data_IF_928598435996
#
_entry.id   IF_928598435996
#
_cell.length_a   1.000
_cell.length_b   1.000
_cell.length_c   1.000
_cell.angle_alpha   90.00
_cell.angle_beta   90.00
_cell.angle_gamma   90.00
#
_symmetry.space_group_name_H-M   'P 1'
#
loop_
_entity.id
_entity.type
_entity.pdbx_description
1 polymer ?
#
# COMPACT_ATOMS: atom_id res chain seq x y z
N UNK A 1 -12.11 -1.52 -3.54
CA UNK A 1 -11.77 0.29 -3.97
C UNK A 1 -10.79 0.77 -3.36
N UNK A 2 -9.79 1.72 -3.61
CA UNK A 2 -8.47 2.15 -3.47
C UNK A 2 -9.28 3.50 -3.45
N UNK A 3 -8.43 4.22 -2.34
CA UNK A 3 -9.03 5.67 -2.47
C UNK A 3 -8.19 6.61 -3.85
N UNK A 4 -7.79 5.68 -4.24
CA UNK A 4 -7.28 6.97 -6.29
C UNK A 4 -8.72 6.26 -6.71
N UNK A 5 -8.95 5.08 -6.89
CA UNK A 5 -10.23 4.29 -7.14
C UNK A 5 -11.50 5.01 -6.97
N UNK A 6 -11.42 5.67 -5.49
CA UNK A 6 -12.94 6.42 -5.36
C UNK A 6 -12.89 7.85 -5.56
N UNK A 7 -11.47 8.14 -5.65
CA UNK A 7 -11.04 9.66 -6.13
C UNK A 7 -12.00 9.63 -7.80
N UNK A 8 -11.58 8.74 -8.59
CA UNK A 8 -11.49 8.61 -9.88
C UNK A 8 -12.88 8.05 -10.54
N UNK A 9 -13.89 7.41 -9.24
CA UNK A 9 -15.18 7.35 -9.39
C UNK A 9 -16.31 8.05 -8.82
N UNK A 10 -15.83 8.99 -8.29
CA UNK A 10 -16.47 10.60 -7.26
C UNK A 10 -16.06 11.36 -8.75
N UNK A 11 -15.27 11.47 -8.99
CA UNK A 11 -14.73 12.31 -10.36
C UNK A 11 -15.90 12.22 -11.32
N UNK A 12 -15.99 10.95 -12.02
CA UNK A 12 -16.86 10.23 -12.89
C UNK A 12 -18.20 10.69 -12.51
N UNK A 13 -18.49 10.28 -11.55
CA UNK A 13 -19.82 10.57 -10.87
C UNK A 13 -20.93 12.17 -11.08
N UNK A 14 -18.90 12.84 -10.79
CA UNK A 14 -19.76 14.29 -10.79
C UNK A 14 -19.68 14.75 -12.57
N UNK A 15 -19.12 14.51 -13.14
CA UNK A 15 -18.64 14.40 -14.52
C UNK A 15 -19.97 13.71 -15.15
N UNK A 16 -20.75 12.71 -14.92
CA UNK A 16 -22.05 12.19 -15.41
C UNK A 16 -23.17 13.18 -14.70
N UNK A 17 -23.39 13.72 -13.62
CA UNK A 17 -23.97 14.77 -13.24
C UNK A 17 -24.19 16.13 -13.67
N UNK A 18 -22.74 16.51 -14.70
CA UNK A 18 -22.88 17.24 -15.17
C UNK A 18 -23.04 17.24 -17.00
N UNK A 19 -23.34 16.29 -16.90
CA UNK A 19 -23.73 15.54 -18.67
C UNK A 19 -24.91 15.23 -18.95
N UNK A 20 -25.80 14.96 -17.60
CA UNK A 20 -27.34 14.82 -17.80
C UNK A 20 -27.87 15.71 -16.95
N UNK A 21 -27.76 16.81 -17.11
CA UNK A 21 -27.89 18.01 -16.55
C UNK A 21 -28.43 18.34 -15.12
N UNK A 22 -28.02 17.17 -13.92
CA UNK A 22 -28.47 17.46 -13.20
C UNK A 22 -27.56 18.80 -12.02
N UNK A 23 -26.59 18.61 -12.61
CA UNK A 23 -25.41 20.08 -12.36
C UNK A 23 -25.62 21.04 -13.65
N UNK A 24 -25.25 21.97 -13.36
CA UNK A 24 -25.02 23.28 -14.28
C UNK A 24 -23.87 22.67 -15.32
N UNK A 25 -23.87 23.06 -16.36
CA UNK A 25 -23.39 22.95 -17.25
C UNK A 25 -21.78 23.56 -17.17
N UNK A 26 -21.70 24.78 -16.36
CA UNK A 26 -20.38 25.61 -16.03
C UNK A 26 -19.79 25.17 -14.78
N UNK A 27 -20.29 23.73 -14.50
CA UNK A 27 -19.34 23.33 -13.27
C UNK A 27 -18.16 22.27 -13.53
N UNK A 28 -17.05 23.03 -13.00
CA UNK A 28 -15.65 22.56 -13.19
C UNK A 28 -16.01 21.09 -12.29
N UNK A 29 -15.58 19.92 -12.90
CA UNK A 29 -14.99 19.33 -12.11
C UNK A 29 -13.72 19.22 -11.67
N UNK A 30 -13.25 19.69 -10.37
CA UNK A 30 -11.54 19.74 -9.54
C UNK A 30 -10.84 18.42 -10.75
N UNK A 31 -9.90 19.14 -11.15
CA UNK A 31 -8.73 18.02 -11.34
C UNK A 31 -8.10 16.94 -10.40
N UNK A 32 -7.94 17.77 -8.96
CA UNK A 32 -7.87 16.71 -7.90
C UNK A 32 -9.37 16.38 -6.96
N UNK A 33 -9.83 15.45 -6.86
CA UNK A 33 -10.60 15.05 -5.67
C UNK A 33 -9.82 14.48 -4.70
N UNK A 34 -10.18 15.37 -3.28
CA UNK A 34 -9.18 14.73 -1.90
C UNK A 34 -10.50 13.74 -1.81
N UNK A 35 -9.62 12.53 -0.93
CA UNK A 35 -10.56 11.23 -0.36
C UNK A 35 -9.93 11.20 0.67
N UNK A 36 -10.25 11.39 1.99
CA UNK A 36 -9.29 11.32 3.33
C UNK A 36 -10.15 10.02 4.14
N UNK A 37 -9.06 9.14 4.37
CA UNK A 37 -9.43 8.19 5.54
C UNK A 37 -10.16 8.46 6.63
N UNK A 38 -11.65 8.43 7.03
CA UNK A 38 -11.96 8.67 8.17
C UNK A 38 -11.51 8.60 9.53
N UNK A 39 -11.68 10.00 10.11
CA UNK A 39 -10.61 9.16 11.71
C UNK A 39 -11.20 8.68 12.40
N UNK A 40 -10.61 7.74 13.82
CA UNK A 40 -11.16 6.75 14.01
C UNK A 40 -12.49 7.59 15.29
N UNK A 41 -13.81 6.65 14.64
CA UNK A 41 -14.72 7.02 15.27
C UNK A 41 -15.57 8.12 14.54
N UNK A 42 -15.21 8.30 12.95
CA UNK A 42 -16.37 8.94 12.47
C UNK A 42 -17.03 8.35 11.44
N UNK A 43 -18.09 9.04 10.44
CA UNK A 43 -18.36 7.83 9.55
C UNK A 43 -17.95 7.21 8.48
N UNK A 44 -17.79 6.11 8.47
CA UNK A 44 -17.74 5.56 7.15
C UNK A 44 -16.27 5.16 6.91
N UNK A 45 -15.18 4.49 5.89
CA UNK A 45 -14.10 4.77 5.80
C UNK A 45 -13.24 5.57 5.14
N UNK A 46 -14.01 6.31 4.32
CA UNK A 46 -13.85 7.54 3.69
C UNK A 46 -14.34 8.43 3.99
N UNK A 47 -13.96 9.51 3.68
CA UNK A 47 -14.76 11.36 3.46
C UNK A 47 -14.34 11.96 2.19
N UNK A 48 -15.07 13.07 1.70
CA UNK A 48 -14.62 13.74 0.93
C UNK A 48 -15.61 15.15 0.74
N UNK A 49 -14.97 16.29 0.59
CA UNK A 49 -15.27 18.00 1.51
C UNK A 49 -15.68 17.79 -0.27
N UNK A 50 -15.63 17.12 -1.40
CA UNK A 50 -15.89 18.12 -2.78
C UNK A 50 -17.39 18.83 -3.03
N UNK A 51 -18.07 18.19 -2.49
CA UNK A 51 -19.37 19.08 -2.87
C UNK A 51 -19.56 20.33 -2.47
N UNK A 52 -18.53 20.87 -1.58
CA UNK A 52 -18.24 22.19 -1.08
C UNK A 52 -17.45 22.85 -2.03
N UNK A 53 -16.66 22.10 -2.68
CA UNK A 53 -15.96 22.89 -4.16
C UNK A 53 -16.57 22.78 -5.08
N UNK A 54 -17.76 21.91 -5.72
CA UNK A 54 -18.35 21.43 -6.83
C UNK A 54 -19.25 22.44 -6.56
N UNK A 55 -20.45 22.94 -5.42
CA UNK A 55 -21.28 23.61 -4.72
C UNK A 55 -20.89 25.03 -5.33
N UNK A 56 -19.69 25.87 -5.19
CA UNK A 56 -19.28 26.73 -5.35
C UNK A 56 -18.92 27.12 -6.76
N UNK A 57 -18.85 26.05 -7.73
CA UNK A 57 -18.95 26.32 -9.32
C UNK A 57 -20.18 26.34 -9.76
N UNK A 58 -20.78 25.16 -9.03
CA UNK A 58 -22.45 24.91 -9.58
C UNK A 58 -23.37 25.94 -9.23
N UNK A 59 -22.97 27.19 -8.35
CA UNK A 59 -24.15 27.89 -7.53
C UNK A 59 -25.20 27.48 -6.36
N UNK A 60 -24.60 26.66 -6.20
CA UNK A 60 -25.82 26.00 -5.49
C UNK A 60 -25.94 25.28 -4.29
N UNK A 61 -26.30 24.62 -2.88
CA UNK A 61 -26.02 24.75 -1.58
C UNK A 61 -25.15 23.16 -1.61
N UNK A 62 -23.90 23.04 -1.07
CA UNK A 62 -23.31 21.68 -0.55
C UNK A 62 -24.26 20.92 -0.51
N UNK A 63 -25.51 21.09 0.54
CA UNK A 63 -26.23 19.68 0.62
C UNK A 63 -26.81 19.28 -0.33
N UNK A 64 -27.03 19.97 -1.40
CA UNK A 64 -27.90 20.13 -2.66
C UNK A 64 -26.93 19.19 -3.41
N UNK A 65 -25.76 19.55 -3.62
CA UNK A 65 -24.70 18.87 -5.01
C UNK A 65 -24.22 18.00 -4.11
N UNK A 66 -23.91 17.65 -2.64
CA UNK A 66 -23.51 16.30 -2.21
C UNK A 66 -24.96 14.80 -2.36
N UNK A 67 -25.68 15.39 -2.65
CA UNK A 67 -26.99 14.85 -2.71
C UNK A 67 -27.51 14.00 -3.90
N UNK A 68 -27.02 14.80 -5.24
CA UNK A 68 -26.82 14.77 -6.36
C UNK A 68 -25.67 13.42 -7.09
N UNK A 69 -24.41 14.09 -5.96
CA UNK A 69 -23.09 12.81 -6.45
C UNK A 69 -23.43 11.62 -5.75
N UNK A 70 -23.95 11.90 -3.96
CA UNK A 70 -24.45 10.67 -3.40
C UNK A 70 -25.23 9.16 -4.55
N UNK A 71 -26.52 10.43 -4.99
CA UNK A 71 -27.52 9.06 -5.90
C UNK A 71 -26.34 9.09 -6.98
N UNK A 72 -25.53 9.56 -7.42
CA UNK A 72 -24.93 8.71 -8.44
C UNK A 72 -23.67 8.05 -8.53
N UNK A 73 -23.66 8.04 -6.98
CA UNK A 73 -22.65 6.94 -6.63
C UNK A 73 -23.21 5.86 -5.57
N UNK A 74 -24.58 5.35 -5.69
CA UNK A 74 -25.48 4.70 -4.77
C UNK A 74 -25.41 3.51 -5.68
N UNK A 75 -25.11 3.16 -7.02
CA UNK A 75 -25.26 2.15 -7.65
C UNK A 75 -23.53 1.77 -8.05
N UNK A 76 -22.60 2.60 -7.34
CA UNK A 76 -21.47 2.23 -8.05
C UNK A 76 -20.85 0.86 -7.47
N UNK A 77 -20.20 -0.05 -7.84
CA UNK A 77 -19.11 -1.38 -7.14
C UNK A 77 -18.62 -0.80 -6.30
N UNK A 78 -18.13 -1.49 -5.25
CA UNK A 78 -17.39 -1.49 -4.14
C UNK A 78 -18.29 -0.43 -3.05
N UNK A 79 -18.61 -0.13 -3.71
CA UNK A 79 -19.92 1.09 -2.09
C UNK A 79 -20.67 0.57 -1.50
N UNK A 80 -20.79 -0.07 -0.20
CA UNK A 80 -21.58 -0.11 0.67
C UNK A 80 -22.75 0.97 0.87
N UNK A 81 -22.61 1.97 1.08
CA UNK A 81 -23.34 3.08 1.37
C UNK A 81 -22.31 4.53 1.31
N UNK A 82 -23.38 5.32 1.06
CA UNK A 82 -22.77 6.66 0.92
C UNK A 82 -23.73 7.17 2.03
N UNK A 83 -22.48 8.07 2.74
CA UNK A 83 -23.71 9.00 4.04
C UNK A 83 -23.37 10.40 3.76
N UNK A 84 -23.87 11.65 3.58
CA UNK A 84 -23.85 12.95 3.87
C UNK A 84 -24.28 13.20 5.16
N UNK A 85 -23.03 14.11 5.71
CA UNK A 85 -22.82 14.61 7.13
C UNK A 85 -22.73 16.06 7.16
N UNK A 86 -23.06 16.72 7.90
CA UNK A 86 -23.16 18.15 8.38
C UNK A 86 -23.71 18.73 7.24
N UNK A 87 -22.96 19.89 6.55
CA UNK A 87 -23.43 20.73 5.07
C UNK A 87 -22.95 19.76 3.85
N UNK A 88 -22.58 18.68 3.97
CA UNK A 88 -22.08 18.97 2.32
C UNK A 88 -20.95 17.40 2.39
N UNK A 89 -20.53 16.50 3.64
CA UNK A 89 -19.41 16.07 3.90
C UNK A 89 -20.11 14.50 2.98
N UNK A 90 -18.88 14.08 1.68
CA UNK A 90 -19.88 12.69 2.07
C UNK A 90 -18.53 11.87 2.32
N UNK A 91 -19.60 10.73 3.11
CA UNK A 91 -18.72 9.43 3.72
C UNK A 91 -19.24 8.05 3.00
N UNK A 92 -17.94 7.30 3.02
CA UNK A 92 -18.39 6.29 2.25
C UNK A 92 -17.62 5.51 3.02
N UNK A 93 -18.58 4.10 2.68
CA UNK A 93 -18.30 2.24 3.29
C UNK A 93 -18.48 1.83 2.15
N UNK A 94 -17.15 0.94 2.13
CA UNK A 94 -16.74 -0.02 1.17
C UNK A 94 -17.63 -1.39 1.72
N UNK A 95 -17.78 -1.49 -0.30
CA UNK A 95 -18.66 -3.06 0.32
C UNK A 95 -17.19 -4.21 0.36
N UNK A 96 -18.14 -4.61 1.71
CA UNK A 96 -17.06 -5.77 2.34
C UNK A 96 -16.87 -6.75 0.75
N UNK A 97 -14.98 -6.37 0.56
CA UNK A 97 -14.41 -7.17 -0.65
C UNK A 97 -14.78 -8.92 -0.39
N UNK A 98 -14.86 -9.98 -0.96
CA UNK A 98 -14.86 -11.46 -0.56
C UNK A 98 -13.28 -11.66 -0.89
N UNK A 99 -12.79 -12.79 0.42
CA UNK A 99 -11.86 -13.11 0.33
C UNK A 99 -10.84 -13.37 -0.72
N UNK A 100 -11.79 -14.31 -1.63
CA UNK A 100 -11.42 -14.51 -2.96
C UNK A 100 -11.29 -12.86 -3.59
N UNK A 101 -12.42 -12.19 -3.76
CA UNK A 101 -11.64 -11.23 -4.79
C UNK A 101 -10.50 -10.59 -4.34
N UNK A 102 -10.13 -10.09 -3.10
CA UNK A 102 -9.24 -9.25 -2.72
C UNK A 102 -7.87 -10.56 -3.12
N UNK A 103 -7.94 -11.59 -2.72
CA UNK A 103 -6.50 -12.50 -3.12
C UNK A 103 -6.34 -12.27 -4.74
N UNK A 104 -7.33 -13.07 -5.56
CA UNK A 104 -7.48 -12.13 -6.95
C UNK A 104 -6.94 -11.30 -7.24
N UNK A 105 -7.57 -10.00 -6.79
CA UNK A 105 -6.50 -8.57 -6.93
C UNK A 105 -5.12 -8.84 -6.73
N UNK A 106 -4.54 -9.13 -5.88
CA UNK A 106 -3.55 -9.42 -5.05
C UNK A 106 -2.27 -10.02 -5.98
N UNK A 107 -3.03 -11.04 -6.43
CA UNK A 107 -2.04 -12.40 -7.12
C UNK A 107 -2.16 -11.62 -8.85
N UNK A 108 -3.28 -11.22 -9.05
CA UNK A 108 -3.02 -10.30 -10.49
C UNK A 108 -2.55 -9.32 -10.55
N UNK A 109 -1.99 -8.12 -9.75
CA UNK A 109 -1.14 -7.23 -9.74
C UNK A 109 0.09 -7.51 -9.50
N UNK A 110 0.26 -9.08 -8.80
CA UNK A 110 1.70 -9.29 -8.27
C UNK A 110 2.16 -8.61 -7.36
N UNK A 111 4.01 -8.50 -7.58
CA UNK A 111 4.80 -7.29 -6.70
C UNK A 111 4.32 -5.93 -6.75
N UNK A 112 3.32 -5.43 -7.89
CA UNK A 112 2.71 -3.99 -8.04
C UNK A 112 1.29 -4.04 -7.28
N UNK A 113 0.58 -5.13 -6.72
CA UNK A 113 -0.73 -4.69 -5.88
C UNK A 113 -0.40 -3.54 -5.16
N UNK A 114 -1.15 -2.69 -4.99
CA UNK A 114 -1.53 -1.61 -4.10
C UNK A 114 -0.26 -0.09 -4.98
N UNK A 115 -0.12 -0.50 -5.82
CA UNK A 115 0.72 0.54 -7.01
C UNK A 115 -0.74 1.98 -7.97
N UNK A 116 -0.38 2.45 -7.66
CA UNK A 116 -1.08 3.44 -8.44
C UNK A 116 -1.49 2.98 -10.07
N UNK A 117 -2.94 3.40 -10.43
CA UNK A 117 -2.49 2.72 -12.31
C UNK A 117 -1.94 3.22 -13.07
N UNK A 118 -1.30 5.00 -12.58
CA UNK A 118 -0.29 5.53 -13.22
C UNK A 118 1.32 5.44 -12.99
N UNK A 119 1.56 4.39 -12.44
CA UNK A 119 2.78 4.55 -10.87
C UNK A 119 3.94 4.54 -11.87
N UNK A 120 4.92 5.17 -12.14
CA UNK A 120 6.15 5.66 -12.86
C UNK A 120 7.30 4.40 -12.53
N UNK A 121 7.68 3.65 -13.78
CA UNK A 121 8.96 3.13 -13.47
C UNK A 121 10.14 3.88 -13.05
N UNK A 122 10.93 3.13 -11.99
CA UNK A 122 12.07 3.77 -11.11
C UNK A 122 13.04 4.15 -12.29
N UNK A 123 13.22 5.52 -12.81
CA UNK A 123 14.44 5.96 -13.26
C UNK A 123 15.73 5.57 -12.93
N UNK A 124 16.68 5.51 -13.03
CA UNK A 124 18.06 5.20 -11.75
C UNK A 124 18.60 6.50 -11.89
N UNK A 125 18.09 7.23 -11.20
CA UNK A 125 18.17 8.47 -10.48
C UNK A 125 19.33 8.56 -9.74
N UNK A 126 20.78 8.75 -10.04
CA UNK A 126 22.30 8.85 -8.99
C UNK A 126 21.86 10.13 -8.13
N UNK A 127 22.18 9.77 -7.08
CA UNK A 127 22.75 11.15 -6.03
C UNK A 127 24.08 11.29 -6.32
N UNK A 128 24.22 12.63 -5.87
CA UNK A 128 25.67 13.09 -5.93
C UNK A 128 26.65 12.33 -4.98
N UNK A 129 28.08 12.43 -5.10
CA UNK A 129 28.56 10.99 -4.50
C UNK A 129 29.21 11.04 -2.86
N UNK A 130 28.63 12.47 -2.80
CA UNK A 130 28.81 13.30 -1.09
C UNK A 130 27.48 12.91 0.26
N UNK A 131 26.60 11.90 -0.66
CA UNK A 131 25.54 11.45 0.32
C UNK A 131 26.20 10.24 1.85
N UNK A 132 26.06 10.08 2.60
CA UNK A 132 25.81 9.12 3.57
C UNK A 132 24.98 7.85 2.96
N UNK A 133 25.64 6.79 3.79
CA UNK A 133 24.78 5.23 3.34
C UNK A 133 23.19 5.63 3.58
N UNK A 134 22.62 6.14 5.04
CA UNK A 134 21.46 5.86 5.53
C UNK A 134 20.46 7.25 4.46
N UNK A 135 20.92 8.43 4.30
CA UNK A 135 20.85 8.97 3.37
C UNK A 135 20.56 8.59 2.14
N UNK A 136 21.33 7.96 1.34
CA UNK A 136 20.82 6.73 0.17
C UNK A 136 19.93 6.20 0.55
N UNK A 137 19.93 5.33 1.27
CA UNK A 137 19.07 4.33 1.65
C UNK A 137 17.59 4.93 1.64
N UNK A 138 17.14 5.98 2.53
CA UNK A 138 16.07 6.31 2.84
C UNK A 138 15.91 6.81 1.33
N UNK A 139 16.72 7.85 0.87
CA UNK A 139 16.00 8.55 -0.28
C UNK A 139 15.54 7.48 -1.68
N UNK A 140 16.04 6.55 -1.46
CA UNK A 140 15.76 5.25 -2.90
C UNK A 140 14.74 4.81 -2.38
N UNK A 141 14.05 4.48 -1.21
CA UNK A 141 13.22 3.90 -0.56
C UNK A 141 12.03 4.78 -1.02
N UNK A 142 12.06 5.92 -0.82
CA UNK A 142 11.33 7.29 -0.81
C UNK A 142 11.03 7.41 -1.91
N UNK A 143 12.00 7.36 -2.67
CA UNK A 143 11.65 7.91 -4.21
C UNK A 143 11.05 6.52 -5.30
N UNK A 144 10.80 5.15 -4.62
CA UNK A 144 10.32 4.08 -5.01
C UNK A 144 9.51 4.02 -4.39
N UNK A 145 8.76 4.27 -3.21
CA UNK A 145 7.18 4.24 -2.81
C UNK A 145 6.66 5.49 -3.47
N UNK A 146 7.08 6.81 -3.76
CA UNK A 146 6.69 7.99 -4.20
C UNK A 146 5.93 7.50 -5.64
N UNK A 147 6.91 6.85 -6.50
CA UNK A 147 6.42 6.40 -7.73
C UNK A 147 5.71 5.51 -7.93
N UNK A 148 5.52 4.70 -6.91
CA UNK A 148 4.66 3.87 -6.78
C UNK A 148 3.27 4.16 -6.63
N UNK A 149 2.84 5.68 -6.69
CA UNK A 149 2.03 5.81 -5.91
C UNK A 149 1.37 7.36 -7.18
N UNK A 150 1.98 7.20 -8.18
CA UNK A 150 2.04 8.15 -9.33
C UNK A 150 2.42 9.59 -8.95
N UNK A 151 2.75 10.65 -10.19
CA UNK A 151 3.07 11.84 -9.99
C UNK A 151 2.26 12.45 -9.65
N UNK A 152 1.16 12.46 -8.36
CA UNK A 152 0.40 13.38 -8.02
C UNK A 152 1.20 14.84 -7.20
N UNK A 153 2.54 15.29 -7.65
CA UNK A 153 3.25 15.69 -6.76
C UNK A 153 3.94 17.27 -7.84
N UNK A 154 3.00 17.16 -8.81
CA UNK A 154 3.52 19.05 -9.30
C UNK A 154 4.24 18.86 -10.31
N UNK A 155 3.81 18.61 -11.78
CA UNK A 155 4.02 19.42 -12.95
C UNK A 155 3.87 20.42 -13.05
N UNK A 156 5.36 21.18 -12.85
CA UNK A 156 5.66 22.82 -13.14
C UNK A 156 6.65 22.15 -14.63
N UNK A 157 6.12 22.49 -15.71
CA UNK A 157 6.80 22.11 -16.66
C UNK A 157 7.73 23.13 -16.86
N UNK A 158 9.04 23.27 -16.86
CA UNK A 158 9.65 23.92 -17.39
C UNK A 158 11.42 23.79 -16.67
N UNK A 159 12.45 23.04 -16.90
CA UNK A 159 13.93 23.08 -17.34
C UNK A 159 14.68 22.09 -16.99
N UNK A 160 15.47 21.81 -17.44
CA UNK A 160 16.62 20.65 -17.35
C UNK A 160 17.51 21.63 -16.54
N UNK A 161 17.96 20.40 -15.93
CA UNK A 161 18.90 20.44 -14.63
C UNK A 161 18.12 20.38 -13.13
N UNK A 162 17.67 19.00 -12.18
CA UNK A 162 18.18 18.86 -11.49
C UNK A 162 16.67 19.49 -10.44
N UNK A 163 15.35 18.91 -10.22
CA UNK A 163 14.24 18.40 -9.35
C UNK A 163 13.26 17.77 -9.63
N UNK A 164 13.47 16.76 -10.00
CA UNK A 164 12.36 15.23 -10.09
C UNK A 164 11.63 15.66 -8.96
N UNK A 165 9.97 16.17 -9.14
CA UNK A 165 9.43 15.62 -8.41
C UNK A 165 9.06 15.88 -6.54
N UNK A 166 8.69 16.44 -6.09
CA UNK A 166 8.22 16.69 -5.14
C UNK A 166 9.23 17.12 -3.49
N UNK A 167 9.72 18.35 -3.86
CA UNK A 167 10.00 19.48 -2.49
C UNK A 167 11.60 18.39 -2.20
N UNK A 168 11.76 19.27 -1.18
CA UNK A 168 13.46 18.72 -0.89
C UNK A 168 13.31 17.73 -0.24
N UNK A 169 14.35 16.68 -0.36
CA UNK A 169 14.18 15.61 0.88
C UNK A 169 14.03 16.12 2.04
N UNK A 170 13.57 14.66 3.23
CA UNK A 170 13.66 14.82 4.72
C UNK A 170 14.96 15.23 4.88
N UNK A 171 15.49 15.94 6.14
CA UNK A 171 16.09 16.20 6.91
C UNK A 171 16.87 14.14 7.21
N UNK A 172 18.15 13.67 7.16
CA UNK A 172 18.34 12.44 7.16
C UNK A 172 18.88 12.63 8.17
N UNK A 173 18.68 11.67 9.65
CA UNK A 173 20.27 11.31 10.58
C UNK A 173 20.95 10.45 10.48
N UNK A 174 22.11 10.90 10.45
CA UNK A 174 23.55 9.74 9.95
C UNK A 174 23.44 8.58 10.64
N UNK A 175 24.00 7.50 10.33
CA UNK A 175 24.53 6.11 10.82
C UNK A 175 25.77 6.92 12.16
N UNK A 176 25.34 6.33 13.09
CA UNK A 176 26.19 7.08 13.96
C UNK A 176 27.48 6.68 14.11
N UNK A 177 28.21 7.50 14.17
CA UNK A 177 29.72 7.10 13.91
C UNK A 177 30.42 5.76 14.45
N UNK A 178 30.24 5.48 15.81
CA UNK A 178 30.60 4.10 16.62
C UNK A 178 29.95 2.88 15.76
N UNK A 179 29.16 3.03 14.77
CA UNK A 179 28.63 1.64 14.39
C UNK A 179 29.52 1.85 13.22
N UNK A 180 30.59 2.38 12.62
CA UNK A 180 31.22 2.46 11.37
C UNK A 180 30.88 2.08 10.48
N UNK A 181 31.34 1.33 9.55
CA UNK A 181 30.51 0.83 8.25
C UNK A 181 29.87 -0.55 8.22
N UNK A 182 28.84 -0.14 8.59
CA UNK A 182 27.55 -0.86 8.74
C UNK A 182 27.37 -1.99 7.27
N UNK A 183 28.10 -1.58 6.00
CA UNK A 183 27.46 -2.57 4.92
C UNK A 183 28.64 -3.77 4.89
N UNK A 184 29.25 -3.46 5.57
CA UNK A 184 30.65 -4.50 5.32
C UNK A 184 30.03 -5.54 6.90
N UNK A 185 29.74 -4.68 8.08
CA UNK A 185 29.52 -5.59 9.07
C UNK A 185 27.93 -6.30 8.69
N UNK A 186 27.15 -6.26 8.25
CA UNK A 186 26.28 -6.53 8.59
C UNK A 186 25.56 -7.20 6.76
N UNK A 187 25.81 -6.63 5.63
CA UNK A 187 25.59 -6.49 4.53
C UNK A 187 24.58 -6.05 4.01
N UNK A 188 24.49 -5.60 2.77
CA UNK A 188 23.79 -4.66 2.17
C UNK A 188 22.15 -4.39 2.52
N UNK A 189 21.35 -5.85 2.85
CA UNK A 189 20.28 -5.89 2.67
C UNK A 189 19.87 -5.58 4.23
N UNK A 190 20.72 -6.21 4.91
CA UNK A 190 19.96 -5.94 6.51
C UNK A 190 20.84 -4.67 7.14
N UNK A 191 21.92 -4.06 6.44
CA UNK A 191 22.26 -2.45 7.19
C UNK A 191 20.80 -1.49 6.24
N UNK A 192 20.13 -2.29 5.02
CA UNK A 192 19.11 -1.17 4.85
C UNK A 192 17.76 -0.99 5.33
N UNK A 193 17.60 -2.55 5.61
CA UNK A 193 16.61 -2.87 6.49
C UNK A 193 16.77 -1.52 8.02
N UNK A 194 17.64 -1.67 8.64
CA UNK A 194 17.64 -1.48 10.06
C UNK A 194 18.27 0.43 9.39
N UNK A 195 18.32 0.87 8.50
CA UNK A 195 18.49 2.43 8.19
C UNK A 195 17.15 2.27 7.90
N UNK A 196 15.85 2.05 7.35
CA UNK A 196 14.85 2.18 7.39
C UNK A 196 13.32 1.61 8.29
N UNK A 197 14.32 1.10 9.63
CA UNK A 197 13.45 0.66 10.22
C UNK A 197 12.85 1.98 11.44
N UNK A 198 14.25 3.03 11.26
CA UNK A 198 13.20 4.33 12.47
C UNK A 198 12.89 5.60 10.94
N UNK A 199 12.28 6.31 12.19
CA UNK A 199 11.72 7.62 11.19
C UNK A 199 13.15 8.46 11.09
N UNK A 200 13.24 9.25 9.48
CA UNK A 200 14.03 9.71 8.91
C UNK A 200 15.24 10.62 10.31
N UNK A 201 14.61 11.48 10.58
CA UNK A 201 15.17 11.96 11.97
C UNK A 201 16.18 12.08 13.02
N UNK A 202 15.58 10.12 13.54
CA UNK A 202 16.29 9.41 14.00
C UNK A 202 17.56 9.10 13.44
N UNK A 203 18.71 8.23 14.50
CA UNK A 203 19.80 7.77 14.15
C UNK A 203 19.15 6.46 14.86
N UNK A 204 19.19 5.25 13.44
CA UNK A 204 19.14 4.07 13.86
C UNK A 204 19.89 3.26 14.39
N UNK A 205 19.56 2.42 15.41
CA UNK A 205 20.51 1.45 16.00
C UNK A 205 20.39 -0.06 15.09
N UNK A 206 22.17 -0.22 15.13
CA UNK A 206 22.78 -1.46 14.15
C UNK A 206 23.30 -2.34 15.43
N UNK A 207 22.99 -3.87 15.41
CA UNK A 207 22.85 -4.64 16.83
C UNK A 207 22.95 -5.69 15.79
N UNK A 208 23.36 -7.17 16.90
CA UNK A 208 23.75 -8.15 15.97
C UNK A 208 22.06 -8.99 16.00
N UNK A 209 20.81 -8.51 16.68
CA UNK A 209 19.79 -9.54 15.85
C UNK A 209 19.42 -9.61 14.52
N UNK A 210 20.30 -8.36 13.74
CA UNK A 210 20.23 -8.19 12.34
C UNK A 210 20.91 -9.57 11.56
N UNK A 211 22.09 -9.80 12.19
CA UNK A 211 22.45 -11.47 11.48
C UNK A 211 21.76 -12.24 12.25
N UNK A 212 21.11 -12.44 13.02
CA UNK A 212 20.33 -13.40 13.91
C UNK A 212 19.54 -14.34 13.02
N UNK A 213 19.45 -15.50 12.72
CA UNK A 213 18.66 -16.13 11.62
C UNK A 213 17.46 -16.91 12.08
N UNK A 214 17.04 -16.00 12.85
CA UNK A 214 15.21 -16.39 13.92
C UNK A 214 14.79 -15.11 13.80
N UNK A 215 13.61 -15.67 14.34
CA UNK A 215 11.79 -15.21 14.09
C UNK A 215 11.98 -13.91 15.15
N UNK A 216 13.37 -13.61 15.96
CA UNK A 216 13.31 -12.74 16.76
C UNK A 216 13.70 -11.48 15.89
N UNK A 217 14.37 -11.17 14.70
CA UNK A 217 14.83 -10.59 14.01
C UNK A 217 13.84 -9.86 13.24
N UNK A 218 13.36 -9.27 12.95
CA UNK A 218 12.23 -8.78 12.50
C UNK A 218 12.66 -8.66 10.82
N UNK A 219 14.09 -8.14 10.55
CA UNK A 219 14.63 -8.50 9.43
C UNK A 219 14.68 -10.13 8.78
N UNK A 220 14.87 -10.42 9.55
CA UNK A 220 14.72 -12.12 9.12
C UNK A 220 13.26 -12.92 9.01
N UNK A 221 12.46 -12.10 9.53
CA UNK A 221 11.27 -12.77 9.86
C UNK A 221 10.47 -12.42 8.59
N UNK A 222 10.74 -11.06 7.73
CA UNK A 222 10.05 -10.95 7.26
C UNK A 222 10.79 -11.63 5.81
N UNK A 223 11.49 -11.79 5.41
CA UNK A 223 12.12 -12.47 4.21
C UNK A 223 11.55 -13.80 4.53
N UNK A 224 12.00 -14.91 5.66
CA UNK A 224 11.48 -16.31 5.82
C UNK A 224 9.70 -15.91 5.42
N UNK A 225 9.15 -14.97 6.75
CA UNK A 225 7.84 -15.15 5.90
C UNK A 225 7.23 -15.29 4.28
N UNK A 226 8.22 -14.38 3.64
CA UNK A 226 8.09 -14.50 1.93
C UNK A 226 8.45 -16.07 1.81
N UNK A 227 10.10 -16.57 1.97
CA UNK A 227 10.51 -17.40 1.61
C UNK A 227 9.32 -18.90 2.36
N UNK A 228 8.72 -18.79 3.33
CA UNK A 228 7.79 -19.78 3.76
C UNK A 228 6.75 -19.64 2.83
N UNK A 229 5.72 -18.90 2.46
CA UNK A 229 4.81 -18.52 1.42
C UNK A 229 5.20 -19.29 0.22
N UNK A 230 6.56 -19.53 -0.34
CA UNK A 230 6.92 -19.74 -1.50
C UNK A 230 7.01 -21.54 -1.08
N UNK A 231 7.51 -21.67 0.14
CA UNK A 231 7.61 -23.40 0.32
C UNK A 231 6.02 -23.87 0.75
N UNK A 232 5.60 -23.21 0.78
CA UNK A 232 4.24 -23.61 1.00
C UNK A 232 3.31 -23.89 -0.18
N UNK A 233 4.00 -23.37 -1.46
CA UNK A 233 3.30 -23.24 -2.81
C UNK A 233 4.19 -24.64 -3.28
N UNK A 234 5.47 -24.58 -3.03
CA UNK A 234 5.99 -26.05 -3.84
C UNK A 234 5.55 -26.86 -2.92
N UNK A 235 5.38 -27.37 -1.82
CA UNK A 235 5.14 -28.35 -1.06
C UNK A 235 3.45 -28.55 -1.84
N UNK A 236 2.29 -28.08 -1.28
CA UNK A 236 1.39 -28.42 -2.53
C UNK A 236 1.09 -28.67 -3.71
N UNK A 237 2.60 -28.07 -4.83
CA UNK A 237 2.46 -29.05 -5.92
C UNK A 237 3.24 -30.69 -5.90
N UNK A 238 3.85 -30.43 -4.50
CA UNK A 238 4.12 -32.06 -4.50
C UNK A 238 3.12 -32.72 -3.71
N UNK A 239 1.94 -32.31 -3.24
CA UNK A 239 0.86 -33.06 -2.88
C UNK A 239 -0.17 -32.85 -3.95
N UNK A 240 -0.20 -32.34 -5.03
CA UNK A 240 -0.70 -32.51 -6.20
C UNK A 240 -2.08 -31.56 -6.44
N UNK A 241 -2.02 -30.53 -6.12
CA UNK A 241 -2.67 -29.28 -5.73
C UNK A 241 -1.96 -28.05 -5.78
N UNK A 242 -3.23 -26.74 -5.79
CA UNK A 242 -2.39 -25.77 -6.83
C UNK A 242 -3.43 -24.42 -5.82
N UNK A 243 -3.14 -23.15 -5.63
CA UNK A 243 -3.30 -22.04 -5.04
C UNK A 243 -4.88 -22.06 -6.09
N UNK A 244 -5.87 -21.39 -5.35
CA UNK A 244 -7.05 -21.32 -6.47
C UNK A 244 -8.08 -19.96 -5.13
N UNK A 245 -8.15 -19.24 -5.71
CA UNK A 245 -8.93 -18.18 -4.36
C UNK A 245 -10.82 -17.84 -4.46
N UNK A 246 -10.26 -18.23 -3.44
CA UNK A 246 -11.67 -18.93 -2.48
C UNK A 246 -11.96 -17.91 -1.22
N UNK A 247 -13.15 -18.57 -0.56
CA UNK A 247 -13.43 -18.31 0.59
C UNK A 247 -12.49 -18.76 1.84
N UNK A 248 -12.18 -18.26 2.53
CA UNK A 248 -11.46 -18.49 3.65
C UNK A 248 -10.95 -17.23 4.89
N UNK A 249 -11.56 -18.43 5.99
CA UNK A 249 -11.60 -17.35 7.53
C UNK A 249 -10.44 -17.13 7.98
N UNK A 250 -10.00 -15.80 7.71
CA UNK A 250 -8.46 -15.47 8.08
C UNK A 250 -8.62 -13.81 8.01
N UNK A 251 -9.02 -13.58 9.03
CA UNK A 251 -9.49 -11.75 8.83
C UNK A 251 -9.03 -10.82 9.39
N UNK A 252 -7.98 -11.58 9.75
CA UNK A 252 -6.52 -10.54 10.62
C UNK A 252 -5.67 -10.30 9.35
N UNK A 253 -4.79 -11.23 8.60
CA UNK A 253 -4.81 -11.63 7.20
C UNK A 253 -5.02 -10.66 6.39
N UNK A 254 -6.13 -11.38 6.03
CA UNK A 254 -7.16 -9.83 4.76
C UNK A 254 -7.18 -9.08 5.14
N UNK A 255 -7.42 -8.52 6.38
CA UNK A 255 -7.48 -6.90 6.69
C UNK A 255 -6.27 -6.19 6.84
N UNK A 256 -4.93 -6.95 6.70
CA UNK A 256 -4.17 -6.31 6.29
C UNK A 256 -3.58 -6.37 4.75
N UNK A 257 -3.64 -7.72 4.19
CA UNK A 257 -3.72 -7.56 2.64
C UNK A 257 -4.39 -5.87 1.97
N UNK A 258 -5.56 -6.33 2.75
CA UNK A 258 -6.73 -4.98 2.14
C UNK A 258 -6.24 -3.22 2.48
N UNK A 259 -5.44 -3.58 3.47
CA UNK A 259 -4.73 -1.83 4.30
C UNK A 259 -3.66 -1.79 3.64
N UNK A 260 -2.64 -2.93 2.71
CA UNK A 260 -1.00 -2.38 2.07
C UNK A 260 -1.41 -1.60 0.81
N UNK A 261 -2.53 -0.82 0.08
CA UNK A 261 -2.61 -0.03 -0.78
C UNK A 261 -2.58 1.35 -0.21
N UNK A 262 -3.53 1.71 1.36
CA UNK A 262 -3.40 2.63 1.98
C UNK A 262 -1.97 2.53 2.55
N UNK A 263 -1.29 1.94 3.07
CA UNK A 263 0.17 2.16 3.72
C UNK A 263 0.63 2.37 2.69
N UNK A 264 0.85 2.18 1.90
CA UNK A 264 1.80 2.84 0.16
C UNK A 264 1.33 4.20 0.61
N UNK A 265 0.16 4.72 0.41
CA UNK A 265 0.08 6.21 -0.03
C UNK A 265 0.54 7.02 1.31
N UNK A 266 -0.15 5.96 2.66
CA UNK A 266 0.38 7.32 4.06
C UNK A 266 2.00 7.34 3.62
N UNK A 267 2.45 6.30 3.63
CA UNK A 267 4.32 6.33 3.47
C UNK A 267 4.72 6.80 2.45
N UNK A 268 3.80 7.27 0.98
CA UNK A 268 4.61 8.51 -0.24
C UNK A 268 4.59 9.92 0.88
N UNK A 269 2.98 10.21 1.14
CA UNK A 269 2.65 11.62 1.88
C UNK A 269 3.49 11.99 2.73
N UNK A 270 3.88 10.78 3.67
CA UNK A 270 4.68 11.14 5.00
C UNK A 270 5.91 11.16 4.99
N UNK A 271 6.54 10.22 3.13
CA UNK A 271 8.16 10.26 3.24
C UNK A 271 8.52 9.26 4.01
N UNK A 272 7.65 8.08 4.47
CA UNK A 272 7.87 7.61 5.59
C UNK A 272 8.18 5.63 5.76
N UNK A 273 9.28 5.42 5.22
CA UNK A 273 9.62 4.38 4.62
C UNK A 273 9.64 3.52 5.74
N UNK A 274 9.48 4.02 6.87
CA UNK A 274 9.27 3.48 8.39
C UNK A 274 8.23 2.45 8.85
N UNK A 275 6.92 3.11 8.31
CA UNK A 275 5.51 2.67 8.17
C UNK A 275 5.44 1.58 7.64
N UNK A 276 5.97 1.11 6.17
CA UNK A 276 6.11 0.09 5.48
C UNK A 276 6.87 -0.94 5.59
N UNK A 277 7.90 -0.62 6.86
CA UNK A 277 8.81 -1.66 7.68
C UNK A 277 8.06 -2.66 8.58
N UNK A 278 7.15 -1.82 9.22
CA UNK A 278 6.50 -2.03 10.32
C UNK A 278 5.32 -3.12 10.23
N UNK A 279 4.79 -2.21 8.94
CA UNK A 279 3.67 -2.90 8.05
C UNK A 279 4.07 -4.43 7.67
N UNK A 280 4.78 -4.41 6.99
CA UNK A 280 5.60 -5.62 6.70
C UNK A 280 6.20 -6.40 8.02
N UNK A 281 6.22 -6.39 8.45
CA UNK A 281 6.65 -7.10 10.05
C UNK A 281 5.44 -8.32 10.23
N UNK A 282 4.15 -6.99 10.37
CA UNK A 282 2.67 -7.30 11.08
C UNK A 282 2.16 -8.29 9.69
N UNK A 283 2.61 -8.18 8.29
CA UNK A 283 2.08 -8.78 7.60
C UNK A 283 2.66 -10.51 7.62
N UNK A 284 3.93 -9.98 7.97
CA UNK A 284 4.92 -11.47 8.23
C UNK A 284 4.44 -12.46 9.43
N UNK A 285 3.95 -12.01 10.74
CA UNK A 285 3.53 -12.65 11.76
C UNK A 285 2.83 -13.22 11.39
N UNK A 286 1.45 -12.45 11.27
CA UNK A 286 -0.41 -13.07 10.67
C UNK A 286 0.34 -14.60 9.51
N UNK A 287 1.26 -14.00 8.63
CA UNK A 287 1.12 -15.32 7.50
C UNK A 287 1.73 -16.51 8.41
N UNK A 288 2.78 -16.16 8.93
CA UNK A 288 3.30 -17.35 10.16
C UNK A 288 2.70 -18.05 11.23
N UNK A 289 1.74 -17.47 11.30
CA UNK A 289 0.59 -17.87 12.37
C UNK A 289 -0.58 -18.79 11.74
N UNK A 290 -0.60 -17.98 9.91
CA UNK A 290 -2.07 -18.55 9.52
C UNK A 290 -1.51 -19.99 8.96
N UNK A 291 0.06 -20.20 8.64
CA UNK A 291 0.73 -21.46 8.01
C UNK A 291 0.27 -22.64 8.18
N UNK A 292 -0.17 -22.83 9.42
CA UNK A 292 -0.22 -24.23 9.83
C UNK A 292 -1.82 -24.76 9.64
N UNK A 293 -2.23 -23.97 8.80
CA UNK A 293 -3.67 -24.30 7.99
C UNK A 293 -3.80 -24.24 6.78
N UNK A 294 -2.55 -24.44 5.84
CA UNK A 294 -2.86 -24.00 4.70
C UNK A 294 -3.00 -25.51 3.65
N UNK A 295 -1.70 -26.04 4.60
CA UNK A 295 -1.39 -27.64 3.67
C UNK A 295 -2.33 -29.06 5.01
N UNK A 296 -2.95 -29.73 3.46
CA UNK A 296 -3.46 -30.89 4.44
C UNK A 296 -2.63 -31.52 5.48
N UNK A 297 -3.04 -32.32 6.42
CA UNK A 297 -2.27 -32.84 7.66
C UNK A 297 -2.95 -34.51 7.85
N UNK A 298 -1.80 -35.50 7.60
CA UNK A 298 -2.30 -36.68 8.43
C UNK A 298 -2.94 -37.35 6.74
N UNK A 299 -3.95 -37.93 6.81
CA UNK A 299 -4.91 -38.38 5.90
C UNK A 299 -5.46 -37.49 4.74
N UNK A 300 -5.78 -36.10 5.65
CA UNK A 300 -6.26 -35.50 5.03
C UNK A 300 -6.26 -35.06 3.21
N UNK A 301 -7.14 -35.07 2.51
CA UNK A 301 -7.13 -34.80 1.26
C UNK A 301 -6.74 -33.55 0.93
N UNK A 302 -6.15 -33.04 -0.15
CA UNK A 302 -6.30 -31.44 -0.68
C UNK A 302 -7.85 -31.32 -1.07
N UNK A 303 -8.24 -30.05 -0.92
CA UNK A 303 -9.82 -29.96 -0.36
C UNK A 303 -9.52 -28.46 -0.90
N UNK A 304 -11.17 -27.59 -1.45
CA UNK A 304 -11.14 -26.32 -2.07
C UNK A 304 -10.55 -25.48 -0.62
N UNK A 305 -10.76 -25.81 0.19
CA UNK A 305 -10.27 -24.53 1.47
C UNK A 305 -8.90 -24.61 1.29
N UNK A 306 -8.11 -26.21 1.26
CA UNK A 306 -6.43 -25.71 1.09
C UNK A 306 -6.05 -25.31 0.22
N UNK A 307 -6.98 -25.07 -1.10
CA UNK A 307 -6.80 -23.96 -2.06
C UNK A 307 -6.86 -22.85 -1.63
N UNK A 308 -7.95 -22.26 -0.88
CA UNK A 308 -7.73 -20.79 -0.93
C UNK A 308 -7.16 -20.50 -0.10
N UNK A 309 -6.93 -21.20 1.06
CA UNK A 309 -6.01 -20.96 2.45
C UNK A 309 -4.26 -20.70 1.34
N UNK A 310 -3.64 -21.19 0.67
CA UNK A 310 -2.94 -21.44 -0.02
C UNK A 310 -2.79 -19.98 -1.12
N UNK A 311 -3.84 -20.02 -1.65
CA UNK A 311 -3.76 -18.85 -2.34
C UNK A 311 -3.77 -17.64 -1.30
N UNK A 312 -4.05 -17.49 -0.47
CA UNK A 312 -4.25 -16.53 0.29
C UNK A 312 -2.54 -16.18 0.84
N UNK A 313 -2.14 -17.16 1.58
CA UNK A 313 -0.72 -17.03 1.21
C UNK A 313 0.27 -16.86 0.50
N UNK A 314 0.02 -17.64 -0.56
CA UNK A 314 0.72 -16.44 -2.02
C UNK A 314 0.47 -15.07 -2.19
N UNK A 315 -0.79 -14.56 -2.03
CA UNK A 315 -0.98 -13.19 -1.59
C UNK A 315 -0.66 -12.45 -0.78
N UNK A 316 -0.19 -13.20 0.74
CA UNK A 316 0.61 -12.86 1.63
C UNK A 316 2.06 -12.41 0.91
N UNK A 317 2.67 -13.46 0.59
CA UNK A 317 4.30 -13.79 0.28
C UNK A 317 4.19 -12.75 -0.98
N UNK A 318 3.28 -12.10 -2.03
CA UNK A 318 3.65 -11.57 -3.01
C UNK A 318 3.71 -9.57 -2.35
N UNK A 319 2.82 -9.43 -1.55
CA UNK A 319 2.66 -8.58 -0.98
C UNK A 319 4.34 -7.82 -0.13
N UNK A 320 4.53 -9.12 0.76
CA UNK A 320 5.96 -9.06 1.63
C UNK A 320 6.98 -8.68 -0.12
N UNK A 321 6.88 -9.18 -0.92
CA UNK A 321 7.43 -9.03 -1.93
C UNK A 321 7.75 -7.96 -2.68
N UNK A 322 6.76 -6.97 -2.87
CA UNK A 322 6.43 -5.79 -3.22
C UNK A 322 7.09 -4.63 -2.36
N UNK A 323 6.89 -5.11 -0.91
CA UNK A 323 7.49 -4.06 -0.05
C UNK A 323 8.55 -4.41 0.35
N UNK A 324 9.28 -5.27 0.32
CA UNK A 324 10.95 -5.57 0.04
C UNK A 324 11.33 -5.22 -1.18
N UNK A 325 10.93 -5.12 -1.92
CA UNK A 325 10.81 -4.33 -3.39
C UNK A 325 11.38 -2.80 -3.45
N UNK A 326 10.41 -2.70 -3.03
CA UNK A 326 9.95 -0.54 -2.52
C UNK A 326 11.55 -0.40 -1.38
N UNK A 327 11.48 -1.04 -0.51
CA UNK A 327 12.73 -1.17 0.33
C UNK A 327 14.31 -0.88 -0.06
N UNK A 328 14.05 -1.38 -1.47
CA UNK A 328 15.24 -1.65 -1.89
C UNK A 328 16.23 -2.97 -1.36
N UNK A 329 15.42 -4.01 -0.79
CA UNK A 329 15.74 -5.09 -0.13
C UNK A 329 15.30 -6.29 -0.47
N UNK A 330 16.11 -7.59 -1.03
CA UNK A 330 15.85 -8.86 -1.86
C UNK A 330 15.15 -9.62 -1.01
N UNK A 331 14.01 -10.20 -2.05
CA UNK A 331 12.86 -11.32 -1.08
C UNK A 331 12.93 -12.58 -1.72
N UNK A 332 14.12 -13.42 -0.86
CA UNK A 332 14.81 -14.84 -1.87
C UNK A 332 13.27 -15.69 -1.53
N UNK A 333 13.12 -16.31 -2.60
CA UNK A 333 12.63 -17.85 -2.67
C UNK A 333 12.76 -18.81 -1.86
N UNK A 334 14.15 -18.89 -1.49
CA UNK A 334 14.45 -19.87 -0.47
C UNK A 334 15.28 -19.20 0.76
N UNK A 335 15.17 -19.52 2.14
CA UNK A 335 16.40 -19.08 2.68
C UNK A 335 16.88 -20.65 4.08
#
# INVERSE_FOLDING_TARGET
MTPADLSSTVARAVRRAVEDGELPAGTGVPERIVVERTRPGGVGDYATPIAFQVARAAGRPPAEVARVIADGLAAEPGLDRVEITGAGFLNFTLAPRSAAELVREVLSRGPRYGYADDALDPDPFCWGPTAGFRQRAVHEAVVRILRSQGSSHGTSQGSSQGSADGGPPPPVAPVARRDGDVVAAYGRDAATWAALAVPARETPHFDARLLVQDESGEFFLVRYAHSRAKALGRAATRLGFHAEPGPVDAPALLRLLAEYPLVLEAAAHRRAPEQLVRFLVRVADELLDFQHCVLPKGDEKPSAAHRARLALAEAAGTVLAGGLALLGIDAPDCL
#
